data_IF_928986126556
#
_entry.id   IF_928986126556
#
_cell.length_a   1.000
_cell.length_b   1.000
_cell.length_c   1.000
_cell.angle_alpha   90.00
_cell.angle_beta   90.00
_cell.angle_gamma   90.00
#
_symmetry.space_group_name_H-M   'P 1'
#
loop_
_entity.id
_entity.type
_entity.pdbx_description
1 polymer ?
#
# COMPACT_ATOMS: atom_id res chain seq x y z
N UNK A 1 3.06 -10.28 -1.90
CA UNK A 1 3.28 -8.85 -1.26
C UNK A 1 3.19 -7.94 -2.57
N UNK A 2 2.51 -6.64 -1.93
CA UNK A 2 2.17 -5.44 -3.04
C UNK A 2 3.09 -4.38 -2.72
N UNK A 3 3.78 -3.87 -4.10
CA UNK A 3 4.46 -2.53 -4.09
C UNK A 3 3.48 -1.52 -4.39
N UNK A 4 4.13 -0.35 -3.86
CA UNK A 4 3.73 0.92 -4.45
C UNK A 4 3.79 1.00 -5.78
N UNK A 5 2.65 1.70 -6.46
CA UNK A 5 2.94 1.57 -7.60
C UNK A 5 1.76 0.67 -8.56
N UNK A 6 1.52 -0.45 -7.83
CA UNK A 6 0.55 -1.13 -8.40
C UNK A 6 -0.87 -0.89 -7.86
N UNK A 7 -1.46 -2.01 -9.05
CA UNK A 7 -3.05 -1.74 -8.32
C UNK A 7 -3.96 -3.21 -7.94
N UNK A 8 -3.36 -3.28 -6.60
CA UNK A 8 -4.02 -4.43 -6.31
C UNK A 8 -5.66 -4.83 -5.68
N UNK A 9 -5.90 -3.74 -6.16
CA UNK A 9 -7.70 -3.60 -5.64
C UNK A 9 -7.83 -3.03 -4.60
N UNK A 10 -9.36 -3.08 -4.46
CA UNK A 10 -9.94 -2.89 -2.84
C UNK A 10 -9.34 -3.16 -1.59
N UNK A 11 -8.82 -2.90 -0.46
CA UNK A 11 -8.37 -3.48 0.75
C UNK A 11 -7.95 -2.40 1.65
N UNK A 12 -7.28 -3.58 2.72
CA UNK A 12 -6.47 -3.05 3.66
C UNK A 12 -4.80 -3.28 2.84
N UNK A 13 -3.56 -2.52 3.16
CA UNK A 13 -2.59 -2.90 2.75
C UNK A 13 -1.78 -2.15 4.60
N UNK A 14 -0.91 -2.92 4.53
CA UNK A 14 -0.04 -2.62 5.75
C UNK A 14 1.34 -2.62 5.19
N UNK A 15 2.08 -1.66 5.42
CA UNK A 15 3.64 -1.54 5.08
C UNK A 15 4.41 -2.29 5.87
N UNK A 16 5.41 -3.07 5.19
CA UNK A 16 5.91 -3.97 5.86
C UNK A 16 7.51 -3.46 6.62
N UNK A 17 7.53 -1.90 6.42
CA UNK A 17 8.46 -1.71 6.96
C UNK A 17 8.29 -1.01 8.15
N UNK A 18 7.10 -0.31 8.43
CA UNK A 18 6.79 0.69 9.34
C UNK A 18 5.70 0.32 9.91
N UNK A 19 4.93 -0.79 9.36
CA UNK A 19 3.02 -1.14 10.09
C UNK A 19 2.28 -0.38 9.81
N UNK A 20 2.46 0.91 8.85
CA UNK A 20 1.72 1.92 8.74
C UNK A 20 0.58 0.81 7.73
N UNK A 21 -1.11 1.32 8.05
CA UNK A 21 -2.02 0.87 7.37
C UNK A 21 -2.53 1.97 6.56
N UNK A 22 -2.68 1.51 5.22
CA UNK A 22 -3.50 2.19 3.95
C UNK A 22 -4.33 1.62 3.38
N UNK A 23 -5.89 2.12 3.66
CA UNK A 23 -6.65 1.58 3.03
C UNK A 23 -6.76 2.42 1.85
N UNK A 24 -6.78 1.12 0.54
CA UNK A 24 -7.35 2.26 -0.94
C UNK A 24 -9.01 1.57 -1.28
N UNK A 25 -9.83 2.21 -0.84
CA UNK A 25 -11.12 2.84 -1.47
C UNK A 25 -11.16 2.42 -2.95
N UNK A 26 -10.36 3.16 -3.76
CA UNK A 26 -10.40 3.08 -5.20
C UNK A 26 -9.48 1.80 -5.77
N UNK A 27 -10.12 0.83 -6.41
CA UNK A 27 -9.29 -0.37 -6.74
C UNK A 27 -8.45 -0.16 -7.79
N UNK A 28 -8.72 1.04 -8.72
CA UNK A 28 -8.19 1.57 -10.11
C UNK A 28 -7.08 2.28 -9.68
N UNK A 29 -6.95 3.33 -8.28
CA UNK A 29 -5.99 3.88 -8.24
C UNK A 29 -4.46 2.82 -7.60
N UNK A 30 -3.43 3.59 -8.17
CA UNK A 30 -2.38 3.44 -7.38
C UNK A 30 -1.69 2.96 -5.85
N UNK A 31 -1.32 2.28 -5.66
CA UNK A 31 -0.98 2.16 -3.87
C UNK A 31 0.18 3.10 -3.68
N UNK A 32 -0.33 4.11 -2.93
CA UNK A 32 1.24 5.32 -2.74
C UNK A 32 2.09 4.09 -1.95
N UNK A 33 3.11 5.27 -2.16
CA UNK A 33 4.33 4.91 -1.35
C UNK A 33 3.88 5.12 0.31
N UNK A 34 4.73 4.21 1.16
CA UNK A 34 3.97 4.61 2.50
C UNK A 34 4.64 6.21 2.76
N UNK A 35 4.05 6.68 3.49
CA UNK A 35 4.03 8.73 4.14
C UNK A 35 4.93 8.22 5.31
N UNK A 36 5.15 7.65 5.79
CA UNK A 36 5.73 7.31 7.15
C UNK A 36 7.31 6.70 6.64
N UNK A 37 7.49 6.12 6.23
CA UNK A 37 8.81 5.77 5.67
C UNK A 37 9.32 5.33 4.29
N UNK A 38 8.38 5.90 3.46
CA UNK A 38 9.07 5.56 2.02
C UNK A 38 8.92 4.84 1.39
N UNK A 39 8.92 3.62 1.84
CA UNK A 39 8.39 1.94 1.75
C UNK A 39 7.41 1.84 0.50
N UNK A 40 8.01 1.14 0.01
CA UNK A 40 7.24 0.48 -1.64
C UNK A 40 6.67 -0.74 -0.82
N UNK A 41 6.69 -1.39 0.28
CA UNK A 41 6.22 -2.81 0.44
C UNK A 41 5.48 -2.98 1.25
N UNK A 42 4.11 -3.27 0.85
CA UNK A 42 2.99 -3.87 1.34
C UNK A 42 1.98 -4.94 0.99
N UNK A 43 1.51 -5.50 2.73
CA UNK A 43 1.12 -6.63 2.67
C UNK A 43 -0.38 -6.10 3.08
N UNK A 44 -1.58 -7.33 2.12
CA UNK A 44 -2.56 -7.36 1.85
C UNK A 44 -3.11 -8.13 3.57
#
# INVERSE_FOLDING_TARGET
MVTAGEKPGTGFYFCVQCGHRTYLEIGTDRLPQCTKCLGNQFKK
#
